data_IF_355296339612
#
_entry.id   IF_355296339612
#
_cell.length_a   1.000
_cell.length_b   1.000
_cell.length_c   1.000
_cell.angle_alpha   90.00
_cell.angle_beta   90.00
_cell.angle_gamma   90.00
#
_symmetry.space_group_name_H-M   'P 1'
#
loop_
_entity.id
_entity.type
_entity.pdbx_description
1 polymer ?
#
# COMPACT_ATOMS: atom_id res chain seq x y z
N UNK A 1 -12.41 -25.50 21.95
CA UNK A 1 -12.60 -24.88 21.12
C UNK A 1 -11.72 -24.32 20.07
N UNK A 2 -10.88 -23.67 20.84
CA UNK A 2 -9.12 -22.59 20.19
C UNK A 2 -8.52 -24.04 19.21
N UNK A 3 -8.27 -24.96 20.44
CA UNK A 3 -7.28 -26.12 19.47
C UNK A 3 -8.00 -26.86 18.70
N UNK A 4 -9.12 -27.39 18.00
CA UNK A 4 -9.86 -27.39 17.27
C UNK A 4 -9.61 -27.25 15.70
N UNK A 5 -9.97 -25.36 16.35
CA UNK A 5 -10.00 -24.52 15.19
C UNK A 5 -7.93 -24.40 14.78
N UNK A 6 -7.57 -24.25 15.50
CA UNK A 6 -5.68 -24.40 14.94
C UNK A 6 -5.56 -25.27 14.43
N UNK A 7 -5.97 -26.58 15.01
CA UNK A 7 -5.52 -27.58 14.31
C UNK A 7 -6.18 -28.10 12.73
N UNK A 8 -7.18 -27.27 12.75
CA UNK A 8 -8.12 -27.13 11.19
C UNK A 8 -7.30 -26.30 10.51
N UNK A 9 -6.85 -25.14 10.82
CA UNK A 9 -6.39 -24.30 10.19
C UNK A 9 -4.89 -24.51 10.01
N UNK A 10 -4.32 -25.73 10.43
CA UNK A 10 -2.85 -26.19 10.39
C UNK A 10 -2.77 -27.12 9.25
N UNK A 11 -4.11 -27.93 9.11
CA UNK A 11 -4.54 -28.88 8.12
C UNK A 11 -4.79 -28.22 6.09
N UNK A 12 -5.65 -26.94 6.65
CA UNK A 12 -5.93 -26.41 5.08
C UNK A 12 -5.18 -25.57 4.51
N UNK A 13 -4.84 -26.70 3.79
CA UNK A 13 -3.43 -25.82 2.14
C UNK A 13 -3.83 -24.88 1.83
N UNK A 14 -4.65 -24.56 1.84
CA UNK A 14 -4.91 -22.88 1.23
C UNK A 14 -4.84 -21.33 2.39
N UNK A 15 -5.38 -22.05 4.08
CA UNK A 15 -4.75 -21.10 4.67
C UNK A 15 -3.35 -20.91 5.08
N UNK A 16 -2.17 -22.69 4.89
CA UNK A 16 -1.03 -22.62 4.86
C UNK A 16 -0.45 -21.64 3.72
N UNK A 17 -0.66 -21.58 2.89
CA UNK A 17 -0.59 -21.23 1.18
C UNK A 17 -0.55 -19.62 1.77
N UNK A 18 -1.63 -19.22 1.77
CA UNK A 18 -2.15 -17.41 2.07
C UNK A 18 -1.37 -17.13 3.20
N UNK A 19 -1.39 -17.69 4.54
CA UNK A 19 -0.71 -16.92 5.66
C UNK A 19 0.45 -17.71 6.16
N UNK A 20 1.49 -17.71 5.57
CA UNK A 20 2.60 -17.75 5.61
C UNK A 20 3.38 -16.50 6.70
N UNK A 21 3.83 -17.35 7.77
CA UNK A 21 4.72 -16.51 8.78
C UNK A 21 5.94 -15.96 8.18
N UNK A 22 5.63 -14.93 8.27
CA UNK A 22 7.14 -13.85 7.42
C UNK A 22 7.48 -12.62 8.69
N UNK A 23 7.34 -12.70 9.93
CA UNK A 23 7.87 -12.34 11.08
C UNK A 23 9.24 -12.19 11.58
N UNK A 24 9.94 -11.50 11.30
CA UNK A 24 11.16 -11.67 11.89
C UNK A 24 10.82 -10.33 13.41
N UNK A 25 11.22 -10.93 14.24
CA UNK A 25 11.19 -10.32 15.54
C UNK A 25 11.30 -9.07 15.66
N UNK A 26 10.34 -7.82 15.77
CA UNK A 26 9.92 -6.60 15.97
C UNK A 26 11.02 -5.99 16.66
N UNK A 27 11.58 -5.12 15.64
CA UNK A 27 12.65 -4.08 16.79
C UNK A 27 11.54 -3.17 17.53
N UNK A 28 12.52 -2.05 18.05
CA UNK A 28 11.74 -1.29 19.01
C UNK A 28 10.79 0.17 18.72
N UNK A 29 9.84 -0.12 19.06
CA UNK A 29 9.07 1.14 18.44
C UNK A 29 9.07 2.49 18.21
N UNK A 30 9.15 2.88 17.74
CA UNK A 30 9.23 3.94 17.49
C UNK A 30 7.96 4.65 17.49
N UNK A 31 7.18 6.11 18.16
CA UNK A 31 6.54 6.48 18.35
C UNK A 31 6.47 7.65 17.39
N UNK A 32 5.43 7.88 15.93
CA UNK A 32 5.69 8.93 15.05
C UNK A 32 4.27 9.45 15.60
N UNK A 33 4.32 10.64 15.94
CA UNK A 33 3.21 11.15 16.55
C UNK A 33 1.88 11.35 15.20
N UNK A 34 1.00 11.53 15.66
CA UNK A 34 -0.55 10.94 15.46
C UNK A 34 -0.54 12.34 14.42
N UNK A 35 -1.01 12.45 13.37
CA UNK A 35 -1.69 13.42 12.79
C UNK A 35 -2.64 14.16 13.43
N UNK A 36 -3.02 15.63 13.79
CA UNK A 36 -4.20 16.24 14.50
C UNK A 36 -5.35 16.13 13.40
N UNK A 37 -5.17 15.80 12.23
CA UNK A 37 -6.33 16.11 11.63
C UNK A 37 -6.15 14.70 10.29
N UNK A 38 -7.50 14.52 10.09
CA UNK A 38 -7.82 12.88 8.64
C UNK A 38 -6.95 13.80 7.39
N UNK A 39 -6.12 13.02 6.69
CA UNK A 39 -5.31 13.02 5.57
C UNK A 39 -4.60 14.08 5.23
N UNK A 40 -3.80 14.55 6.62
CA UNK A 40 -2.52 15.51 6.60
C UNK A 40 -1.40 14.63 6.04
N UNK A 41 -1.50 13.63 6.52
CA UNK A 41 -0.30 12.30 6.16
C UNK A 41 -0.58 11.03 5.74
N UNK A 42 -0.41 10.93 4.41
CA UNK A 42 -0.60 9.74 3.28
C UNK A 42 1.41 8.95 3.36
N UNK A 43 0.41 7.92 3.24
CA UNK A 43 1.52 6.45 2.89
C UNK A 43 1.52 6.43 1.60
N UNK A 44 2.21 6.43 0.05
CA UNK A 44 1.67 5.36 -0.85
C UNK A 44 3.08 4.85 -1.03
N UNK A 45 2.39 3.80 -1.99
CA UNK A 45 3.15 2.34 -2.31
C UNK A 45 2.38 1.64 -3.43
N UNK A 46 3.49 0.75 -3.98
CA UNK A 46 3.13 0.24 -5.42
C UNK A 46 2.85 -0.89 -4.91
N UNK A 47 2.21 -2.06 -5.35
CA UNK A 47 1.89 -3.67 -5.55
C UNK A 47 2.02 -3.69 -7.16
N UNK A 48 3.67 -3.99 -7.23
CA UNK A 48 4.35 -4.54 -8.72
C UNK A 48 4.19 -5.65 -9.10
N UNK A 49 4.40 -6.03 -10.39
CA UNK A 49 4.63 -7.33 -11.08
C UNK A 49 3.49 -8.65 -10.78
N UNK A 50 1.83 -8.12 -10.92
CA UNK A 50 0.62 -8.75 -10.60
C UNK A 50 0.43 -9.58 -12.04
N UNK A 51 -0.53 -10.35 -11.98
CA UNK A 51 -0.80 -10.82 -13.39
C UNK A 51 -1.38 -10.17 -14.38
N UNK A 52 -1.38 -9.73 -15.10
CA UNK A 52 -2.06 -8.73 -16.08
C UNK A 52 -3.54 -9.31 -16.12
N UNK A 53 -4.62 -7.85 -15.65
CA UNK A 53 -5.78 -7.82 -15.58
C UNK A 53 -6.53 -8.10 -17.15
N UNK A 54 -7.69 -8.69 -17.41
CA UNK A 54 -8.38 -7.98 -18.81
C UNK A 54 -8.29 -6.58 -19.13
N UNK A 55 -8.35 -5.40 -18.30
CA UNK A 55 -7.71 -4.03 -18.64
C UNK A 55 -6.26 -3.64 -18.45
N UNK A 56 -5.41 -4.71 -18.96
CA UNK A 56 -3.97 -4.76 -19.11
C UNK A 56 -2.98 -4.04 -17.92
N UNK A 57 -3.89 -3.99 -16.85
CA UNK A 57 -3.38 -3.22 -15.76
C UNK A 57 -2.42 -4.37 -14.73
N UNK A 58 -1.11 -4.24 -14.62
CA UNK A 58 0.01 -5.25 -13.75
C UNK A 58 0.38 -4.59 -12.64
N UNK A 59 -0.03 -3.47 -11.96
CA UNK A 59 -0.04 -3.48 -10.67
C UNK A 59 -0.55 -2.31 -10.12
N UNK A 60 -0.86 -2.25 -8.70
CA UNK A 60 -1.81 -1.40 -7.35
C UNK A 60 -1.18 -0.18 -7.15
N UNK A 61 -1.77 0.65 -7.17
CA UNK A 61 -0.78 1.79 -6.55
C UNK A 61 -1.92 1.77 -5.48
N UNK A 62 -1.49 1.48 -4.10
CA UNK A 62 -1.62 1.85 -2.92
C UNK A 62 -1.64 2.99 -2.42
N UNK A 63 -2.82 3.64 -1.42
CA UNK A 63 -2.65 4.78 -1.25
C UNK A 63 -3.16 4.90 0.40
N UNK A 64 -2.64 5.08 1.38
CA UNK A 64 -2.76 4.70 2.97
C UNK A 64 -3.30 6.11 3.46
N UNK A 65 -4.85 6.62 2.94
CA UNK A 65 -5.14 7.98 2.93
C UNK A 65 -4.72 8.48 4.27
N UNK A 66 -5.25 7.67 5.72
CA UNK A 66 -5.61 8.22 7.10
C UNK A 66 -4.91 7.09 7.75
N UNK A 67 -3.98 7.44 8.93
CA UNK A 67 -3.26 6.65 9.51
C UNK A 67 -4.49 6.48 10.97
N UNK A 68 -5.21 7.50 11.06
CA UNK A 68 -6.24 7.32 12.41
C UNK A 68 -7.50 6.18 11.97
N UNK A 69 -8.17 6.32 10.54
CA UNK A 69 -8.80 5.61 10.03
C UNK A 69 -8.89 4.53 9.38
N UNK A 70 -7.28 4.33 9.23
CA UNK A 70 -6.59 3.07 8.42
C UNK A 70 -7.61 3.12 7.11
N UNK A 71 -8.06 4.01 6.72
CA UNK A 71 -8.72 4.30 5.10
C UNK A 71 -7.73 3.89 3.94
N UNK A 72 -7.84 2.98 2.97
CA UNK A 72 -7.13 2.95 2.25
C UNK A 72 -8.11 2.75 0.66
N UNK A 73 -7.14 3.41 -0.44
CA UNK A 73 -7.68 3.60 -1.55
C UNK A 73 -6.57 2.58 -2.51
N UNK A 74 -6.98 1.61 -3.34
CA UNK A 74 -6.34 0.30 -3.97
C UNK A 74 -6.64 1.03 -5.77
N UNK A 75 -6.12 1.62 -6.41
CA UNK A 75 -5.81 1.73 -7.88
C UNK A 75 -4.94 1.31 -9.13
N UNK A 76 -5.83 0.55 -9.57
CA UNK A 76 -5.59 -0.57 -10.75
C UNK A 76 -4.04 0.49 -11.37
N UNK A 77 -3.06 -0.02 -11.79
CA UNK A 77 -2.11 1.12 -12.64
C UNK A 77 -1.08 0.30 -13.99
N UNK A 78 -0.79 0.87 -14.56
CA UNK A 78 0.22 -0.32 -15.48
C UNK A 78 1.74 0.62 -14.93
N UNK A 79 2.69 -0.42 -14.70
CA UNK A 79 4.10 0.32 -14.92
C UNK A 79 4.67 1.15 -15.58
N UNK A 80 4.03 0.65 -17.16
CA UNK A 80 4.43 1.56 -18.72
C UNK A 80 3.72 3.06 -17.58
N UNK A 81 2.87 3.31 -17.05
CA UNK A 81 2.55 4.78 -16.97
C UNK A 81 3.57 5.87 -17.03
N UNK A 82 3.34 6.85 -17.96
CA UNK A 82 4.25 7.86 -17.39
C UNK A 82 3.85 8.77 -15.81
N UNK A 83 4.62 9.44 -15.75
CA UNK A 83 4.52 10.26 -13.93
C UNK A 83 3.58 11.31 -13.99
N UNK A 84 3.34 11.61 -15.64
CA UNK A 84 2.20 12.88 -15.90
C UNK A 84 0.58 11.74 -15.59
N UNK A 85 0.43 10.75 -16.05
CA UNK A 85 -0.39 9.58 -16.03
C UNK A 85 -0.79 9.38 -14.93
N UNK A 86 0.08 8.54 -13.64
CA UNK A 86 0.06 9.12 -12.50
C UNK A 86 -0.23 10.52 -11.33
N UNK A 87 0.61 11.67 -12.00
CA UNK A 87 -0.18 12.81 -11.40
C UNK A 87 -1.82 13.08 -11.64
N UNK A 88 -1.94 12.70 -12.52
CA UNK A 88 -3.54 13.21 -13.18
C UNK A 88 -4.41 12.06 -12.25
N UNK A 89 -4.19 10.67 -12.25
CA UNK A 89 -4.33 9.75 -11.00
C UNK A 89 -5.17 10.15 -9.72
N UNK A 90 -3.47 10.60 -9.34
CA UNK A 90 -3.46 11.08 -8.03
C UNK A 90 -4.30 12.44 -7.42
N UNK A 91 -4.15 13.46 -9.18
CA UNK A 91 -5.42 14.79 -8.48
C UNK A 91 -7.01 14.35 -8.41
N UNK A 92 -7.32 13.55 -8.83
CA UNK A 92 -8.42 12.83 -9.92
C UNK A 92 -8.84 12.01 -8.26
N UNK A 93 -8.30 11.11 -7.82
CA UNK A 93 -8.83 10.35 -6.57
C UNK A 93 -8.54 10.26 -5.37
N UNK A 94 -7.51 10.88 -5.13
CA UNK A 94 -6.65 11.74 -3.69
C UNK A 94 -7.10 12.92 -3.63
N UNK A 95 -6.67 14.34 -4.47
CA UNK A 95 -6.71 15.05 -3.86
C UNK A 95 -8.11 15.54 -4.06
N UNK A 96 -9.01 15.00 -4.97
CA UNK A 96 -10.19 15.48 -5.27
C UNK A 96 -10.93 15.20 -3.80
N UNK A 97 -10.92 13.71 -4.19
CA UNK A 97 -11.61 13.28 -2.29
C UNK A 97 -11.23 13.77 -1.23
N UNK A 98 -9.89 14.05 -0.74
CA UNK A 98 -9.56 13.75 0.27
C UNK A 98 -8.52 15.19 0.46
N UNK A 99 -8.62 16.08 -0.16
CA UNK A 99 -7.47 17.29 -0.49
C UNK A 99 -6.27 17.00 -0.20
N UNK A 100 -5.38 18.32 -0.59
CA UNK A 100 -3.86 17.96 -0.72
C UNK A 100 -3.53 17.68 0.95
N UNK A 101 -2.67 16.30 0.92
CA UNK A 101 -1.87 16.07 2.25
C UNK A 101 -0.66 16.99 2.74
N UNK A 102 -0.70 16.86 3.81
CA UNK A 102 0.80 17.89 3.96
C UNK A 102 1.94 17.60 3.67
N UNK A 103 2.14 15.95 4.16
CA UNK A 103 2.78 14.96 3.97
C UNK A 103 2.76 13.70 3.47
N UNK A 104 3.62 13.28 2.22
CA UNK A 104 3.19 12.23 1.82
C UNK A 104 4.37 11.39 2.38
N UNK A 105 4.44 10.24 2.83
CA UNK A 105 5.53 8.88 2.41
C UNK A 105 5.61 8.16 1.49
N UNK A 106 6.73 7.69 0.64
CA UNK A 106 6.52 7.17 -0.46
C UNK A 106 7.78 6.32 -0.37
N UNK A 107 7.60 5.06 -0.67
CA UNK A 107 8.73 4.40 -1.17
C UNK A 107 9.58 4.93 -2.47
N UNK A 108 10.97 4.00 -2.45
CA UNK A 108 12.17 4.93 -3.40
C UNK A 108 11.69 4.47 -4.86
N UNK A 109 10.66 4.34 -5.19
CA UNK A 109 10.38 3.77 -6.04
C UNK A 109 10.50 4.85 -7.38
N UNK A 110 11.10 4.57 -8.51
CA UNK A 110 11.45 5.36 -9.84
C UNK A 110 10.41 6.47 -10.00
N UNK A 111 9.08 6.40 -9.72
CA UNK A 111 8.23 6.88 -10.20
C UNK A 111 8.23 8.05 -9.68
N UNK A 112 7.85 7.79 -8.00
CA UNK A 112 8.22 9.40 -7.01
C UNK A 112 9.42 9.54 -6.68
N UNK A 113 10.44 9.06 -7.49
CA UNK A 113 12.05 10.44 -7.15
C UNK A 113 12.17 10.79 -8.50
N UNK A 114 11.24 10.98 -9.31
CA UNK A 114 11.35 12.21 -10.58
C UNK A 114 11.34 13.45 -10.15
N UNK A 115 12.13 14.16 -10.95
CA UNK A 115 12.16 15.39 -10.92
C UNK A 115 10.28 16.55 -10.70
N UNK A 116 9.73 15.68 -11.70
CA UNK A 116 8.50 16.32 -11.90
C UNK A 116 7.71 15.90 -10.75
N UNK A 117 7.68 14.56 -10.27
CA UNK A 117 7.02 14.28 -8.99
C UNK A 117 7.57 15.54 -7.72
N UNK A 118 8.28 15.47 -7.29
CA UNK A 118 9.34 16.70 -6.68
C UNK A 118 8.14 17.81 -6.62
N UNK A 119 8.67 18.42 -8.55
CA UNK A 119 7.66 19.73 -8.49
C UNK A 119 6.36 20.00 -8.21
N UNK A 120 5.62 19.17 -9.12
CA UNK A 120 4.01 19.08 -8.20
C UNK A 120 4.04 19.18 -6.98
N UNK A 121 4.80 18.39 -5.99
CA UNK A 121 4.10 18.15 -5.03
C UNK A 121 4.94 19.22 -3.84
N UNK A 122 5.83 20.10 -4.86
CA UNK A 122 6.54 21.60 -4.07
C UNK A 122 4.84 22.38 -4.83
N UNK A 123 5.02 22.20 -6.01
CA UNK A 123 3.68 23.56 -6.06
C UNK A 123 2.40 22.84 -5.32
N UNK A 124 1.79 22.08 -4.64
CA UNK A 124 1.06 21.64 -3.98
C UNK A 124 0.84 21.90 -2.59
N UNK A 125 2.03 22.10 -2.03
CA UNK A 125 2.68 22.70 -0.88
C UNK A 125 2.95 21.39 0.15
N UNK A 126 2.93 20.42 -0.72
CA UNK A 126 2.93 18.52 -0.05
C UNK A 126 4.58 18.63 0.22
N UNK A 127 4.92 17.81 1.50
CA UNK A 127 6.48 17.49 1.74
C UNK A 127 6.32 15.74 1.46
N UNK A 128 7.01 16.05 0.38
CA UNK A 128 7.36 14.12 0.33
C UNK A 128 8.64 13.80 1.12
N UNK A 129 8.18 12.54 2.03
CA UNK A 129 9.37 12.09 2.54
C UNK A 129 9.63 10.35 1.94
N UNK A 130 11.04 9.93 1.43
CA UNK A 130 11.20 8.96 1.07
C UNK A 130 11.95 7.98 1.95
N UNK A 131 10.90 6.99 2.18
CA UNK A 131 10.83 5.80 3.59
C UNK A 131 12.27 5.17 2.46
N UNK A 132 13.08 4.68 3.91
CA UNK A 132 14.13 4.05 3.98
C UNK A 132 14.00 2.71 4.22
N UNK A 133 14.58 1.75 3.49
CA UNK A 133 14.14 0.12 3.97
C UNK A 133 14.56 -0.18 5.37
N UNK A 134 15.35 0.84 6.45
CA UNK A 134 15.30 0.77 7.64
C UNK A 134 14.13 1.79 8.57
N UNK A 135 12.83 2.45 7.92
CA UNK A 135 11.69 3.13 8.45
C UNK A 135 10.78 1.78 8.83
N UNK A 136 11.18 0.70 9.05
CA UNK A 136 9.71 -0.19 9.12
C UNK A 136 8.80 0.04 10.25
N UNK A 137 8.57 1.15 11.26
CA UNK A 137 7.41 1.38 11.74
C UNK A 137 6.84 2.70 11.30
N UNK A 138 7.21 3.52 10.21
CA UNK A 138 6.10 4.23 9.52
C UNK A 138 5.67 3.79 8.42
N UNK A 139 6.37 2.48 8.20
CA UNK A 139 5.58 1.74 6.87
C UNK A 139 4.79 0.22 7.23
N UNK A 140 5.28 0.06 8.63
CA UNK A 140 4.67 -1.02 9.27
C UNK A 140 3.38 -1.44 9.15
N UNK A 141 2.30 -0.26 9.30
CA UNK A 141 0.88 -0.34 8.86
C UNK A 141 0.85 -0.66 7.45
N UNK A 142 1.05 0.31 6.49
CA UNK A 142 1.42 0.27 5.21
C UNK A 142 1.70 -1.47 4.59
N UNK A 143 2.57 -1.77 4.83
CA UNK A 143 3.19 -3.15 4.80
C UNK A 143 2.28 -3.94 4.79
N UNK A 144 2.05 -4.21 5.90
CA UNK A 144 0.53 -5.08 7.04
C UNK A 144 -0.41 -5.19 6.17
N UNK A 145 -0.97 -3.38 5.81
CA UNK A 145 -2.69 -3.76 4.86
C UNK A 145 -1.86 -4.25 3.51
N UNK A 146 -0.85 -4.09 2.75
CA UNK A 146 -0.55 -4.11 1.78
C UNK A 146 -0.54 -6.02 1.54
N UNK A 147 -0.05 -6.52 2.52
CA UNK A 147 0.63 -8.09 3.02
C UNK A 147 -1.02 -8.68 2.80
N UNK A 148 -2.16 -7.94 3.74
CA UNK A 148 -3.40 -8.79 3.98
C UNK A 148 -4.17 -8.57 2.24
N UNK A 149 -4.03 -7.06 1.87
CA UNK A 149 -4.77 -7.22 0.66
C UNK A 149 -3.81 -8.55 -0.29
N UNK A 150 -2.65 -8.67 -0.45
CA UNK A 150 -1.96 -9.49 -1.26
C UNK A 150 -2.22 -11.17 -1.11
N UNK A 151 -2.56 -11.36 0.70
CA UNK A 151 -3.22 -12.49 1.08
C UNK A 151 -4.78 -12.99 0.60
N UNK A 152 -5.24 -11.52 0.56
CA UNK A 152 -6.54 -12.19 -0.14
C UNK A 152 -6.70 -12.22 -1.16
N UNK A 153 -6.01 -11.20 -2.36
CA UNK A 153 -5.57 -11.23 -3.84
C UNK A 153 -5.25 -13.10 -4.24
N UNK A 154 -4.90 -13.74 -3.39
CA UNK A 154 -4.52 -15.10 -3.07
C UNK A 154 -5.40 -15.81 -2.81
N UNK A 155 -6.14 -15.64 -1.89
CA UNK A 155 -7.24 -17.13 -1.72
C UNK A 155 -7.85 -16.76 -2.77
N UNK A 156 -8.53 -15.58 -3.24
CA UNK A 156 -9.06 -15.40 -4.55
C UNK A 156 -8.66 -16.20 -6.01
N UNK A 157 -7.60 -15.98 -6.39
CA UNK A 157 -6.83 -16.69 -7.44
C UNK A 157 -6.91 -18.44 -7.20
N UNK A 158 -6.57 -18.69 -5.61
CA UNK A 158 -7.12 -20.13 -5.52
C UNK A 158 -7.99 -20.70 -5.55
N UNK A 159 -9.49 -19.94 -4.99
CA UNK A 159 -10.48 -20.50 -5.37
C UNK A 159 -11.10 -20.12 -6.83
N UNK A 160 -10.98 -19.36 -7.35
CA UNK A 160 -11.43 -18.99 -8.77
C UNK A 160 -10.76 -19.87 -9.60
N UNK A 161 -9.51 -20.50 -9.59
CA UNK A 161 -8.96 -21.37 -10.60
C UNK A 161 -9.12 -22.84 -10.53
N UNK A 162 -10.40 -23.17 -9.69
CA UNK A 162 -10.95 -24.47 -9.08
C UNK A 162 -12.32 -24.65 -10.46
N UNK A 163 -12.32 -23.78 -11.25
CA UNK A 163 -13.52 -23.65 -12.17
C UNK A 163 -13.05 -24.16 -13.68
#
# INVERSE_FOLDING_TARGET
MNKCIAEFVAKCPNCQQVKVEHQRPGGLAQNIELPEWKCEMINMNFITSLPRSRRQHDSIWVNIVDRMTKSTHFLPVKTTHSTEDYARLYIQEVVRLHRVPVSIISDRGAQFTTQFWKSLQKGLGSKVNLSTAFYPQTDGQAERTIQNLKDKLRACVIDFKGN
#
